data_IF_369313589722
#
_entry.id   IF_369313589722
#
_cell.length_a   1.000
_cell.length_b   1.000
_cell.length_c   1.000
_cell.angle_alpha   90.00
_cell.angle_beta   90.00
_cell.angle_gamma   90.00
#
_symmetry.space_group_name_H-M   'P 1'
#
loop_
_entity.id
_entity.type
_entity.pdbx_description
1 polymer ?
#
# COMPACT_ATOMS: atom_id res chain seq x y z
N UNK A 1 1.62 17.15 -7.35
CA UNK A 1 1.94 15.48 -8.54
C UNK A 1 2.81 14.90 -7.78
N UNK A 2 1.81 14.29 -6.89
CA UNK A 2 2.91 12.38 -6.94
C UNK A 2 2.01 11.65 -7.30
N UNK A 3 1.96 11.86 -8.83
CA UNK A 3 1.52 9.83 -9.53
C UNK A 3 1.91 9.03 -8.43
N UNK A 4 0.54 8.55 -8.15
CA UNK A 4 1.11 6.78 -7.70
C UNK A 4 1.94 6.61 -8.72
N UNK A 5 3.27 6.53 -7.90
CA UNK A 5 4.69 5.87 -8.66
C UNK A 5 4.38 4.66 -9.14
N UNK A 6 4.04 4.10 -10.59
CA UNK A 6 3.83 2.78 -10.54
C UNK A 6 5.10 2.25 -10.17
N UNK A 7 5.21 1.61 -9.43
CA UNK A 7 5.85 0.76 -8.53
C UNK A 7 6.44 -0.18 -9.06
N UNK A 8 7.95 -0.50 -9.72
CA UNK A 8 8.63 -1.05 -10.47
C UNK A 8 9.63 -2.21 -9.41
N UNK A 9 9.54 -2.79 -9.62
CA UNK A 9 10.51 -3.97 -8.90
C UNK A 9 12.16 -4.27 -9.47
N UNK A 10 12.93 -3.73 -8.38
CA UNK A 10 14.21 -2.88 -8.83
C UNK A 10 15.27 -3.95 -9.44
N UNK A 11 14.57 -5.51 -9.20
CA UNK A 11 15.52 -6.88 -9.56
C UNK A 11 15.07 -7.52 -10.78
N UNK A 12 13.24 -7.02 -11.17
CA UNK A 12 12.44 -8.09 -11.80
C UNK A 12 11.94 -6.82 -13.51
N UNK A 13 12.13 -5.86 -13.15
CA UNK A 13 11.61 -4.54 -13.53
C UNK A 13 10.20 -5.06 -14.55
N UNK A 14 10.02 -5.57 -13.55
CA UNK A 14 8.04 -5.72 -14.01
C UNK A 14 7.55 -4.71 -13.18
N UNK A 15 6.08 -4.98 -13.18
CA UNK A 15 4.74 -4.76 -12.13
C UNK A 15 4.77 -5.40 -11.46
N UNK A 16 4.68 -4.62 -10.38
CA UNK A 16 4.29 -5.23 -8.56
C UNK A 16 2.51 -5.04 -8.35
N UNK A 17 2.28 -6.19 -7.94
CA UNK A 17 0.80 -6.02 -7.21
C UNK A 17 1.21 -5.28 -5.57
N UNK A 18 -0.02 -4.44 -5.45
CA UNK A 18 -0.25 -3.82 -4.15
C UNK A 18 -1.43 -4.76 -3.90
N UNK A 19 -1.21 -5.37 -2.59
CA UNK A 19 -2.37 -6.03 -1.92
C UNK A 19 -2.76 -5.25 -0.69
N UNK A 20 -3.71 -4.74 -0.31
CA UNK A 20 -4.04 -4.41 0.81
C UNK A 20 -4.98 -5.25 1.99
N UNK A 21 -4.77 -5.52 3.03
CA UNK A 21 -5.27 -6.27 3.73
C UNK A 21 -5.96 -5.56 5.28
N UNK A 22 -7.19 -5.44 5.53
CA UNK A 22 -7.70 -4.54 6.69
C UNK A 22 -8.14 -5.85 7.37
N UNK A 23 -7.38 -5.47 8.95
CA UNK A 23 -7.86 -5.92 9.96
C UNK A 23 -8.01 -5.68 11.39
N UNK A 24 -9.24 -6.00 11.74
CA UNK A 24 -9.46 -5.29 13.02
C UNK A 24 -9.27 -5.93 14.45
N UNK A 25 -8.41 -5.05 15.29
CA UNK A 25 -7.45 -5.39 16.00
C UNK A 25 -8.76 -4.71 17.61
N UNK A 26 -9.35 -5.71 18.16
CA UNK A 26 -10.26 -5.48 19.65
C UNK A 26 -11.53 -4.50 18.76
N UNK A 27 -11.80 -3.83 19.88
CA UNK A 27 -13.35 -3.46 19.96
C UNK A 27 -13.62 -1.81 18.91
N UNK A 28 -12.09 -1.07 18.54
CA UNK A 28 -12.05 0.00 18.01
C UNK A 28 -10.94 0.40 16.68
N UNK A 29 -9.95 -0.15 16.81
CA UNK A 29 -8.92 -0.25 15.79
C UNK A 29 -8.84 -0.96 14.68
N UNK A 30 -9.37 -0.69 13.13
CA UNK A 30 -8.76 -1.00 12.11
C UNK A 30 -7.61 -0.54 11.43
N UNK A 31 -6.60 -1.52 11.24
CA UNK A 31 -5.44 -1.89 10.82
C UNK A 31 -5.66 -2.22 9.13
N UNK A 32 -4.99 -1.49 8.45
CA UNK A 32 -4.47 -1.79 7.32
C UNK A 32 -3.37 -2.26 6.85
N UNK A 33 -2.96 -3.43 6.21
CA UNK A 33 -1.42 -4.14 5.78
C UNK A 33 -1.53 -3.99 4.31
N UNK A 34 -0.36 -3.02 4.19
CA UNK A 34 -0.50 -3.16 2.74
C UNK A 34 0.99 -3.59 2.52
N UNK A 35 0.95 -4.81 1.36
CA UNK A 35 2.13 -5.37 0.65
C UNK A 35 2.45 -5.47 -0.61
N UNK A 36 3.44 -4.80 -1.13
CA UNK A 36 4.36 -4.75 -2.36
C UNK A 36 5.01 -6.28 -2.52
N UNK A 37 4.35 -6.84 -3.96
CA UNK A 37 4.89 -7.85 -4.36
C UNK A 37 5.57 -7.98 -5.92
N UNK A 38 6.58 -8.24 -6.77
CA UNK A 38 6.89 -8.35 -7.63
C UNK A 38 6.23 -9.54 -8.28
N UNK A 39 5.34 -9.52 -9.69
CA UNK A 39 4.59 -10.34 -10.45
C UNK A 39 5.70 -11.60 -10.38
N UNK A 40 6.92 -11.41 -10.77
CA UNK A 40 7.74 -12.13 -11.98
C UNK A 40 8.49 -13.14 -10.51
N UNK A 41 9.18 -12.32 -9.40
CA UNK A 41 10.26 -13.12 -8.55
C UNK A 41 9.19 -13.25 -7.30
N UNK A 42 8.27 -12.63 -7.36
CA UNK A 42 7.24 -12.99 -5.84
C UNK A 42 7.81 -12.63 -4.99
N UNK A 43 9.02 -11.22 -5.07
CA UNK A 43 9.50 -11.05 -4.31
C UNK A 43 8.94 -9.73 -3.54
N UNK A 44 8.29 -9.78 -1.89
CA UNK A 44 7.95 -8.74 -1.41
C UNK A 44 8.84 -7.89 -1.16
N UNK A 45 8.44 -6.39 -2.10
CA UNK A 45 9.66 -5.42 -1.63
C UNK A 45 9.28 -4.50 -0.78
N UNK A 46 7.57 -3.90 -0.17
CA UNK A 46 7.18 -3.79 1.44
C UNK A 46 6.47 -4.49 1.76
N UNK A 47 5.75 -4.33 3.31
CA UNK A 47 5.16 -4.63 4.10
C UNK A 47 5.24 -3.75 4.85
N UNK A 48 4.01 -2.84 4.84
CA UNK A 48 3.49 -2.11 6.00
C UNK A 48 2.56 -1.82 6.53
N UNK A 49 2.22 -1.75 7.72
CA UNK A 49 1.04 -2.01 8.65
C UNK A 49 0.93 -0.53 9.05
N UNK A 50 -0.80 -0.12 8.87
CA UNK A 50 -0.98 1.49 9.65
C UNK A 50 -2.03 1.22 10.08
N UNK A 51 -2.81 2.12 10.92
CA UNK A 51 -4.01 2.17 11.09
C UNK A 51 -4.93 2.34 9.83
N UNK A 52 -6.24 2.86 9.61
CA UNK A 52 -7.02 2.56 8.67
C UNK A 52 -7.25 3.94 8.43
N UNK A 53 -7.39 5.28 9.79
CA UNK A 53 -7.45 6.57 9.89
C UNK A 53 -6.59 7.19 9.75
N UNK A 54 -5.25 6.45 9.65
CA UNK A 54 -3.84 7.50 8.89
C UNK A 54 -4.03 7.06 7.56
N UNK A 55 -4.81 5.77 6.94
CA UNK A 55 -4.84 5.87 5.34
C UNK A 55 -5.52 6.60 4.54
N UNK A 56 -6.64 6.79 5.15
CA UNK A 56 -7.51 7.94 4.69
C UNK A 56 -7.27 9.27 4.36
N UNK A 57 -6.73 9.81 5.58
CA UNK A 57 -5.92 11.09 6.00
C UNK A 57 -5.04 11.63 4.65
N UNK A 58 -4.17 10.06 4.13
CA UNK A 58 -3.50 10.62 3.04
C UNK A 58 -3.93 10.22 1.24
N UNK A 59 -5.64 9.93 1.22
CA UNK A 59 -6.22 9.98 0.36
C UNK A 59 -7.09 11.42 0.17
N UNK A 60 -7.03 11.90 0.95
CA UNK A 60 -8.45 13.66 1.45
C UNK A 60 -7.18 14.93 0.88
N UNK A 61 -5.90 14.74 1.32
CA UNK A 61 -4.65 15.76 -0.09
C UNK A 61 -4.05 15.25 -1.42
N UNK A 62 -5.43 14.88 -1.75
CA UNK A 62 -5.41 15.03 -3.63
C UNK A 62 -6.55 15.01 -4.47
N UNK A 63 -7.43 16.20 -3.89
CA UNK A 63 -9.08 16.93 -4.39
C UNK A 63 -9.06 18.37 -3.73
N UNK A 64 -7.82 19.31 -4.40
CA UNK A 64 -7.84 20.52 -4.60
C UNK A 64 -7.42 20.66 -6.00
N UNK A 65 -7.90 21.28 -6.91
CA UNK A 65 -7.30 22.03 -7.80
C UNK A 65 -7.69 20.93 -9.46
#
# INVERSE_FOLDING_TARGET
MLAAKQQWCPRCQRHVQTEQKRSSIGRQKELVRIVITCFKCRTTLSSKTTSAAALEQNEEVSSEE
#
